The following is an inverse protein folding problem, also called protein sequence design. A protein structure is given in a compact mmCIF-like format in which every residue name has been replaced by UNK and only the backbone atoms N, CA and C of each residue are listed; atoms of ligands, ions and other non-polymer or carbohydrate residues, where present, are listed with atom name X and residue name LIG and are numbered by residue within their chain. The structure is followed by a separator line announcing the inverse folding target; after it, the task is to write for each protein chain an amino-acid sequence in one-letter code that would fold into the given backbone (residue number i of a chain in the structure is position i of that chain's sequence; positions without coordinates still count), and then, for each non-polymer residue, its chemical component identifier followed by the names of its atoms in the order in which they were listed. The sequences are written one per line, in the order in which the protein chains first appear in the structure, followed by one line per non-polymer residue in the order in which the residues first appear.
data_IF_497368647867
#
_entry.id   IF_497368647867
#
_cell.length_a   1.000
_cell.length_b   1.000
_cell.length_c   1.000
_cell.angle_alpha   90.00
_cell.angle_beta   90.00
_cell.angle_gamma   90.00
#
_symmetry.space_group_name_H-M   'P 1'
#
loop_
_entity.id
_entity.type
_entity.pdbx_description
1 polymer ?
#
# COMPACT_ATOMS: atom_id res chain seq x y z
N UNK A 1 -10.72 27.53 32.77
CA UNK A 1 -10.71 26.05 33.21
C UNK A 1 -11.71 25.26 31.70
N UNK A 2 -12.54 25.77 31.24
CA UNK A 2 -13.13 25.87 30.00
C UNK A 2 -12.39 25.13 29.55
N UNK A 3 -11.48 26.13 28.57
CA UNK A 3 -10.42 25.56 27.50
C UNK A 3 -9.38 23.86 28.01
N UNK A 4 -8.86 24.20 29.35
CA UNK A 4 -8.67 22.43 30.10
C UNK A 4 -9.13 21.62 29.80
N UNK A 5 -10.96 21.37 30.41
CA UNK A 5 -12.04 20.34 30.03
C UNK A 5 -12.22 20.32 28.63
N UNK A 6 -11.91 20.80 27.60
CA UNK A 6 -12.33 20.87 25.93
C UNK A 6 -10.80 20.10 25.90
N UNK A 7 -9.74 20.56 25.89
CA UNK A 7 -8.33 20.30 25.69
C UNK A 7 -8.16 18.24 26.09
N UNK A 8 -8.31 18.33 27.39
CA UNK A 8 -8.98 16.93 28.14
C UNK A 8 -9.63 16.31 27.09
N UNK A 9 -11.25 16.58 26.80
CA UNK A 9 -12.04 15.83 25.96
C UNK A 9 -11.46 15.48 25.04
N UNK A 10 -10.77 16.37 24.09
CA UNK A 10 -9.93 16.13 22.87
C UNK A 10 -8.75 15.21 23.45
N UNK A 11 -8.29 15.25 23.79
CA UNK A 11 -7.08 14.48 24.44
C UNK A 11 -7.35 13.04 24.66
N UNK A 12 -8.52 12.60 25.00
CA UNK A 12 -9.41 11.10 25.42
C UNK A 12 -10.02 10.90 24.42
N UNK A 13 -10.15 11.44 23.65
CA UNK A 13 -10.82 11.07 21.68
C UNK A 13 -10.15 10.47 21.20
N UNK A 14 -8.86 11.33 20.84
CA UNK A 14 -7.97 11.19 20.02
C UNK A 14 -7.20 10.09 20.50
N UNK A 15 -6.69 9.64 21.74
CA UNK A 15 -5.60 8.85 22.49
C UNK A 15 -6.97 7.40 22.24
N UNK A 16 -8.07 7.50 22.81
CA UNK A 16 -9.35 6.36 22.32
C UNK A 16 -9.29 5.74 21.19
N UNK A 17 -9.08 6.66 19.90
CA UNK A 17 -8.63 6.07 18.80
C UNK A 17 -7.98 5.76 18.20
N UNK A 18 -6.32 6.22 18.72
CA UNK A 18 -5.05 5.83 18.68
C UNK A 18 -5.38 4.57 19.61
N UNK A 19 -5.53 4.04 20.47
CA UNK A 19 -5.56 3.01 21.51
C UNK A 19 -6.46 1.90 20.41
N UNK A 20 -7.89 2.05 19.93
CA UNK A 20 -8.41 1.28 19.10
C UNK A 20 -7.90 0.78 17.94
N UNK A 21 -7.30 1.74 17.27
CA UNK A 21 -6.33 1.56 15.92
C UNK A 21 -5.50 0.17 16.64
N UNK A 22 -4.48 0.78 17.58
CA UNK A 22 -3.49 -0.63 18.08
C UNK A 22 -3.83 -1.65 18.51
N UNK A 23 -5.08 -1.55 18.97
CA UNK A 23 -5.98 -3.24 19.30
C UNK A 23 -5.83 -4.19 18.14
N UNK A 24 -6.25 -3.17 17.28
CA UNK A 24 -6.73 -3.85 15.46
C UNK A 24 -5.18 -4.06 14.95
N UNK A 25 -4.35 -3.63 15.11
CA UNK A 25 -3.18 -4.01 14.90
C UNK A 25 -2.56 -4.89 15.57
N UNK A 26 -2.93 -4.99 17.18
CA UNK A 26 -2.73 -6.59 17.72
C UNK A 26 -3.32 -7.85 17.17
N UNK A 27 -4.37 -7.57 16.86
CA UNK A 27 -5.17 -8.85 16.46
C UNK A 27 -4.46 -8.87 14.97
N UNK A 28 -4.28 -8.05 14.32
CA UNK A 28 -3.37 -8.41 12.74
C UNK A 28 -2.13 -9.42 13.03
N UNK A 29 -1.20 -9.01 14.26
CA UNK A 29 -0.17 -9.67 14.56
C UNK A 29 -0.21 -10.76 15.41
N UNK A 30 -1.68 -10.95 15.88
CA UNK A 30 -1.76 -12.69 16.39
C UNK A 30 -2.48 -13.10 15.51
N UNK A 31 -3.38 -12.56 14.03
CA UNK A 31 -3.20 -13.36 12.78
C UNK A 31 -2.23 -13.97 12.06
N UNK A 32 -1.11 -12.89 11.84
CA UNK A 32 0.12 -13.18 10.78
C UNK A 32 0.60 -14.16 12.12
N UNK A 33 0.76 -14.52 13.28
CA UNK A 33 1.58 -15.13 14.17
C UNK A 33 0.80 -16.66 14.27
N UNK A 34 -0.54 -16.47 13.64
CA UNK A 34 -1.28 -17.81 13.31
C UNK A 34 -0.78 -18.45 12.41
N UNK A 35 -0.93 -17.82 11.25
CA UNK A 35 -0.36 -18.05 9.86
C UNK A 35 0.58 -18.51 9.56
N UNK A 36 1.83 -17.96 10.33
CA UNK A 36 3.13 -18.30 10.59
C UNK A 36 2.89 -20.41 10.56
N UNK A 37 1.95 -20.82 11.10
CA UNK A 37 1.96 -22.52 11.73
C UNK A 37 0.39 -22.39 10.86
N UNK A 38 0.37 -22.25 9.99
CA UNK A 38 -0.45 -23.01 8.61
C UNK A 38 0.27 -23.47 8.14
N UNK A 39 -0.60 -24.75 7.51
CA UNK A 39 0.24 -25.14 6.51
C UNK A 39 -0.09 -23.99 5.08
N UNK A 40 1.01 -23.88 4.36
CA UNK A 40 1.00 -23.66 2.80
C UNK A 40 -0.51 -23.93 2.05
N UNK A 41 -1.15 -23.02 1.28
CA UNK A 41 -1.91 -23.32 0.36
C UNK A 41 -1.34 -24.38 -0.44
N UNK A 42 -1.81 -25.71 -0.82
CA UNK A 42 -1.50 -26.26 -1.67
C UNK A 42 -2.04 -25.82 -3.29
N UNK A 43 -1.38 -25.41 -3.52
CA UNK A 43 -1.55 -24.92 -5.15
C UNK A 43 -0.99 -25.66 -6.27
N UNK A 44 -2.06 -26.45 -7.41
CA UNK A 44 -1.16 -27.12 -8.06
C UNK A 44 -0.91 -26.13 -9.48
N UNK A 45 0.28 -26.45 -9.79
CA UNK A 45 0.50 -25.26 -11.36
C UNK A 45 -0.12 -26.05 -12.15
N UNK A 46 -0.84 -24.83 -12.70
CA UNK A 46 -1.48 -24.75 -13.76
C UNK A 46 -0.87 -25.14 -15.49
N UNK A 47 -1.26 -26.60 -16.02
CA UNK A 47 -0.80 -26.78 -16.74
C UNK A 47 -0.53 -26.31 -18.12
N UNK A 48 1.02 -26.20 -19.18
CA UNK A 48 1.05 -25.23 -20.10
C UNK A 48 -0.26 -25.15 -21.33
N UNK A 49 -0.89 -26.19 -21.21
CA UNK A 49 -2.19 -26.91 -22.36
C UNK A 49 -3.07 -25.17 -21.75
N UNK A 50 -2.97 -25.31 -20.77
CA UNK A 50 -4.56 -24.81 -19.89
C UNK A 50 -4.65 -23.21 -18.85
N UNK A 51 -2.87 -22.77 -19.59
CA UNK A 51 -2.46 -21.29 -19.02
C UNK A 51 -4.01 -20.34 -19.97
N UNK A 52 -4.25 -19.43 -19.09
CA UNK A 52 -5.30 -18.32 -19.92
C UNK A 52 -4.33 -17.80 -20.26
N UNK A 53 -4.95 -16.53 -21.39
CA UNK A 53 -4.19 -15.29 -21.58
C UNK A 53 -4.08 -14.27 -19.85
N UNK A 54 -2.83 -13.75 -20.45
CA UNK A 54 -2.52 -12.73 -19.34
C UNK A 54 -2.31 -11.38 -20.12
N UNK A 55 -2.58 -10.28 -19.67
CA UNK A 55 -2.05 -9.01 -20.16
C UNK A 55 -1.11 -8.64 -18.83
N UNK A 56 -0.68 -7.66 -19.11
CA UNK A 56 0.37 -7.04 -18.45
C UNK A 56 0.45 -5.63 -18.72
N UNK A 57 -0.09 -4.63 -17.71
CA UNK A 57 -0.11 -3.52 -17.90
C UNK A 57 0.82 -2.64 -17.36
N UNK A 58 1.22 -1.33 -17.75
CA UNK A 58 2.81 -1.00 -17.22
C UNK A 58 2.17 0.55 -17.40
N UNK A 59 1.80 1.07 -16.65
CA UNK A 59 1.51 2.87 -16.40
C UNK A 59 2.59 3.21 -16.50
N UNK A 60 2.92 4.50 -17.42
CA UNK A 60 3.98 5.32 -17.61
C UNK A 60 3.85 6.33 -17.72
N UNK A 61 4.60 7.18 -16.97
CA UNK A 61 4.57 8.86 -17.05
C UNK A 61 5.67 9.51 -16.61
N UNK A 62 6.36 10.18 -17.48
CA UNK A 62 7.51 10.58 -17.27
C UNK A 62 8.90 9.98 -16.68
N UNK A 63 9.05 8.69 -17.28
CA UNK A 63 9.55 7.62 -16.19
C UNK A 63 10.67 7.64 -17.03
N UNK A 64 11.80 8.40 -17.65
CA UNK A 64 12.96 8.03 -18.46
C UNK A 64 13.88 7.82 -18.02
N UNK A 65 14.32 7.62 -16.64
CA UNK A 65 15.25 7.18 -15.77
C UNK A 65 15.33 5.84 -15.84
N UNK A 66 13.58 5.15 -15.64
CA UNK A 66 13.65 3.52 -15.06
C UNK A 66 13.08 2.69 -16.03
N UNK A 67 12.00 3.34 -17.10
CA UNK A 67 11.40 2.76 -18.00
C UNK A 67 12.33 1.62 -18.76
N UNK A 68 13.57 2.04 -18.96
CA UNK A 68 14.26 1.03 -20.20
C UNK A 68 14.32 -0.42 -18.79
N UNK A 69 14.71 -0.18 -17.59
CA UNK A 69 14.55 -1.57 -16.88
C UNK A 69 13.16 -1.84 -16.55
N UNK A 70 12.32 -1.46 -16.85
CA UNK A 70 11.44 -1.97 -16.55
C UNK A 70 10.78 -2.35 -17.30
N UNK A 71 10.94 -2.39 -18.82
CA UNK A 71 10.93 -2.94 -20.57
C UNK A 71 11.77 -4.47 -20.33
N UNK A 72 12.90 -4.24 -19.86
CA UNK A 72 13.53 -5.26 -19.48
C UNK A 72 13.18 -6.10 -18.81
N UNK A 73 12.57 -6.26 -17.76
CA UNK A 73 11.95 -6.77 -17.06
C UNK A 73 10.91 -7.95 -17.39
N UNK A 74 10.16 -6.85 -18.05
CA UNK A 74 8.64 -7.26 -18.84
C UNK A 74 9.21 -8.31 -19.54
N UNK A 75 9.95 -8.29 -20.47
CA UNK A 75 10.57 -9.21 -21.86
C UNK A 75 11.09 -10.43 -21.32
N UNK A 76 11.38 -10.23 -19.88
CA UNK A 76 11.71 -11.66 -19.46
C UNK A 76 11.23 -12.66 -18.58
N UNK A 77 9.42 -12.03 -18.69
CA UNK A 77 8.19 -12.83 -17.79
C UNK A 77 8.38 -14.02 -18.74
N UNK A 78 8.61 -15.17 -17.91
CA UNK A 78 8.33 -16.66 -18.66
C UNK A 78 6.86 -16.86 -18.57
N UNK A 79 6.39 -16.68 -19.74
CA UNK A 79 5.37 -17.20 -20.25
C UNK A 79 4.90 -17.48 -21.94
N UNK A 80 3.96 -18.24 -22.50
CA UNK A 80 3.91 -18.50 -23.64
C UNK A 80 3.35 -17.43 -24.06
N UNK A 81 4.23 -16.73 -25.53
CA UNK A 81 4.08 -15.96 -26.31
C UNK A 81 2.83 -15.64 -26.64
N UNK A 82 2.26 -16.75 -27.46
CA UNK A 82 0.75 -16.69 -27.48
C UNK A 82 -0.23 -16.43 -26.90
N UNK A 83 -0.04 -16.57 -25.24
CA UNK A 83 -1.11 -16.43 -24.07
C UNK A 83 -0.39 -15.02 -23.36
N UNK A 84 0.51 -14.08 -23.63
CA UNK A 84 0.93 -13.18 -23.25
C UNK A 84 0.65 -11.63 -23.75
N UNK A 85 0.14 -11.10 -23.13
CA UNK A 85 0.12 -9.58 -23.80
C UNK A 85 0.88 -8.50 -23.28
N UNK A 86 2.16 -7.30 -23.72
CA UNK A 86 1.87 -6.44 -22.76
C UNK A 86 1.74 -5.45 -23.42
N UNK A 87 1.34 -4.18 -22.42
CA UNK A 87 0.59 -3.04 -22.72
C UNK A 87 1.34 -2.54 -22.17
N UNK A 88 2.48 -1.03 -22.49
CA UNK A 88 3.00 -0.09 -22.61
C UNK A 88 1.83 0.73 -22.69
N UNK A 89 1.38 1.41 -21.59
CA UNK A 89 0.51 2.47 -21.16
C UNK A 89 1.22 3.38 -21.30
N UNK A 90 1.31 4.85 -21.63
CA UNK A 90 2.55 5.56 -22.16
C UNK A 90 1.43 6.97 -22.11
N UNK A 91 1.11 7.94 -21.02
CA UNK A 91 0.74 9.09 -20.77
C UNK A 91 2.05 10.34 -20.93
N UNK A 92 3.23 9.85 -20.94
CA UNK A 92 4.28 10.94 -21.07
C UNK A 92 4.37 12.15 -21.97
N UNK A 93 5.15 13.35 -21.77
CA UNK A 93 5.44 14.61 -22.20
C UNK A 93 6.72 14.62 -22.34
N UNK A 94 7.62 14.29 -21.94
CA UNK A 94 9.26 13.78 -22.13
C UNK A 94 9.63 12.48 -22.63
N UNK A 95 11.03 12.79 -22.84
CA UNK A 95 11.52 11.74 -23.76
C UNK A 95 11.45 10.31 -23.61
N UNK A 96 10.40 9.88 -22.24
CA UNK A 96 10.46 8.53 -22.19
C UNK A 96 9.21 7.79 -23.44
N UNK A 97 8.19 8.46 -23.95
CA UNK A 97 8.10 8.16 -25.21
C UNK A 97 8.85 7.24 -26.52
N UNK A 98 9.71 8.53 -26.53
CA UNK A 98 11.28 7.89 -27.38
C UNK A 98 12.01 6.52 -27.05
N UNK A 99 12.42 6.43 -25.48
CA UNK A 99 13.05 5.48 -24.92
C UNK A 99 11.78 4.21 -25.06
N UNK A 100 10.45 4.20 -24.35
CA UNK A 100 10.11 3.14 -24.84
C UNK A 100 9.86 2.81 -26.35
N UNK A 101 9.90 3.71 -27.28
CA UNK A 101 10.15 2.86 -28.30
C UNK A 101 11.43 2.34 -28.99
N UNK A 102 12.41 2.77 -28.41
CA UNK A 102 13.49 2.62 -28.67
C UNK A 102 13.69 0.98 -28.15
N UNK A 103 13.57 0.71 -26.57
CA UNK A 103 13.65 -0.10 -26.44
C UNK A 103 12.78 -1.24 -26.26
N UNK A 104 11.80 -1.39 -26.91
CA UNK A 104 10.78 -2.58 -27.30
C UNK A 104 11.27 -3.26 -28.33
N UNK A 105 11.83 -2.39 -28.87
CA UNK A 105 12.41 -2.79 -30.59
C UNK A 105 13.93 -3.60 -30.27
N UNK A 106 14.56 -3.80 -29.07
CA UNK A 106 15.26 -4.68 -28.49
C UNK A 106 14.99 -6.36 -28.22
N UNK A 107 13.65 -6.63 -28.53
CA UNK A 107 12.60 -7.76 -27.69
C UNK A 107 11.58 -8.12 -28.96
N UNK A 108 11.86 -8.21 -30.33
CA UNK A 108 11.27 -8.00 -31.22
C UNK A 108 10.18 -9.70 -31.06
N UNK A 109 10.17 -10.72 -30.82
CA UNK A 109 9.66 -11.72 -29.97
C UNK A 109 9.06 -11.50 -28.70
N UNK A 110 8.91 -10.36 -28.38
CA UNK A 110 8.19 -10.11 -27.17
C UNK A 110 6.65 -9.10 -27.02
N UNK A 111 5.50 -9.51 -27.18
CA UNK A 111 4.29 -8.90 -27.98
C UNK A 111 3.69 -7.58 -26.86
N UNK A 112 4.59 -6.81 -27.08
CA UNK A 112 4.46 -5.43 -26.56
C UNK A 112 4.05 -4.91 -27.56
N UNK A 113 2.66 -4.05 -26.92
CA UNK A 113 2.04 -2.99 -27.47
C UNK A 113 2.21 -1.32 -26.97
N UNK A 114 2.78 -0.82 -27.30
CA UNK A 114 2.86 0.91 -26.94
C UNK A 114 1.88 1.40 -27.08
N UNK A 115 0.98 2.37 -26.20
CA UNK A 115 -0.02 2.45 -26.29
C UNK A 115 -0.37 3.86 -25.62
N UNK A 116 -0.41 4.95 -26.51
CA UNK A 116 -0.11 6.36 -26.09
C UNK A 116 -1.49 6.93 -25.98
N UNK A 117 -1.49 7.56 -24.78
CA UNK A 117 -2.31 8.85 -24.34
C UNK A 117 -1.98 9.91 -24.53
N UNK A 118 -3.31 10.93 -25.31
CA UNK A 118 -2.38 12.36 -25.04
C UNK A 118 -3.21 13.12 -24.08
N UNK A 119 -4.43 12.88 -23.92
CA UNK A 119 -5.64 13.89 -22.78
C UNK A 119 -5.10 13.33 -21.49
N UNK A 120 -4.07 12.73 -20.46
CA UNK A 120 -4.13 11.77 -19.78
C UNK A 120 -5.46 11.92 -18.72
N UNK A 121 -6.51 11.61 -19.04
CA UNK A 121 -7.67 11.94 -18.74
C UNK A 121 -7.76 10.41 -17.10
N UNK A 122 -7.70 11.32 -16.01
CA UNK A 122 -7.90 9.91 -15.12
C UNK A 122 -6.52 9.53 -14.71
N UNK A 123 -5.73 10.05 -15.24
CA UNK A 123 -4.26 9.70 -14.49
C UNK A 123 -3.88 8.07 -14.85
N UNK A 124 -3.29 7.61 -13.41
CA UNK A 124 -2.93 6.06 -13.67
C UNK A 124 -4.32 5.30 -14.41
N UNK A 125 -5.73 5.40 -13.40
CA UNK A 125 -6.80 4.57 -13.32
C UNK A 125 -7.33 5.01 -14.60
N UNK A 126 -7.17 6.52 -15.26
CA UNK A 126 -7.74 6.52 -17.01
C UNK A 126 -6.58 5.32 -17.42
N UNK A 127 -5.35 5.35 -17.69
CA UNK A 127 -4.83 4.34 -18.41
C UNK A 127 -4.99 3.29 -18.51
N UNK A 128 -5.24 2.85 -16.71
CA UNK A 128 -5.32 1.23 -16.68
C UNK A 128 -7.02 0.92 -17.07
N UNK A 129 -7.52 2.03 -17.15
CA UNK A 129 -9.15 1.69 -17.62
C UNK A 129 -8.61 1.54 -19.23
N UNK A 130 -8.35 2.38 -19.98
CA UNK A 130 -8.21 2.59 -21.59
C UNK A 130 -7.44 0.86 -22.03
N UNK A 131 -6.12 1.06 -21.17
CA UNK A 131 -5.56 -0.68 -21.69
C UNK A 131 -6.78 -1.81 -21.04
N UNK A 132 -7.87 -1.30 -20.20
CA UNK A 132 -8.43 -2.77 -20.00
C UNK A 132 -9.64 -2.88 -20.95
N UNK A 133 -10.14 -1.94 -21.60
CA UNK A 133 -10.69 -1.68 -22.50
C UNK A 133 -10.09 -2.74 -23.81
N UNK A 134 -8.85 -2.60 -24.60
CA UNK A 134 -8.38 -3.22 -25.39
C UNK A 134 -7.51 -4.70 -24.99
N UNK A 135 -7.62 -4.62 -23.67
CA UNK A 135 -6.72 -5.96 -23.06
C UNK A 135 -7.77 -7.67 -23.29
N UNK A 136 -6.74 -8.13 -24.14
CA UNK A 136 -7.12 -9.49 -24.26
C UNK A 136 -6.88 -10.88 -23.36
N UNK A 137 -6.34 -10.39 -22.56
CA UNK A 137 -6.12 -11.64 -21.32
C UNK A 137 -7.26 -11.18 -20.63
N UNK A 138 -7.72 -12.78 -19.59
CA UNK A 138 -8.95 -13.14 -18.85
C UNK A 138 -8.05 -12.51 -17.24
N UNK A 139 -7.17 -12.18 -16.96
CA UNK A 139 -6.42 -11.73 -16.16
C UNK A 139 -5.29 -10.60 -16.75
N UNK A 140 -5.26 -9.73 -15.46
CA UNK A 140 -4.45 -8.68 -15.98
C UNK A 140 -3.47 -8.17 -14.47
N UNK A 141 -2.22 -8.15 -14.64
CA UNK A 141 -0.76 -8.07 -14.05
C UNK A 141 -0.65 -6.69 -13.42
N UNK A 142 -0.16 -5.57 -13.01
CA UNK A 142 0.00 -4.13 -13.29
C UNK A 142 1.66 -4.16 -12.34
N UNK A 143 2.46 -3.80 -12.94
CA UNK A 143 3.61 -2.98 -12.64
C UNK A 143 3.94 -1.49 -12.80
N UNK A 144 4.43 -0.90 -11.90
CA UNK A 144 4.81 0.76 -12.13
C UNK A 144 6.01 0.37 -12.68
N UNK A 145 6.51 1.69 -12.95
CA UNK A 145 7.60 1.57 -13.44
C UNK A 145 8.88 1.81 -12.94
N UNK A 146 8.72 1.81 -11.68
CA UNK A 146 9.93 1.34 -10.49
C UNK A 146 9.97 0.08 -10.31
N UNK A 147 8.83 -0.95 -10.97
CA UNK A 147 9.30 -2.35 -10.49
C UNK A 147 10.09 -3.28 -11.62
N UNK A 148 10.52 -4.26 -10.76
CA UNK A 148 11.17 -5.56 -11.62
C UNK A 148 10.45 -6.52 -11.48
N UNK A 149 9.74 -7.26 -12.30
CA UNK A 149 8.97 -8.04 -11.91
C UNK A 149 9.85 -10.05 -12.01
N UNK A 150 9.75 -10.73 -11.21
CA UNK A 150 9.96 -12.19 -11.41
C UNK A 150 9.88 -12.65 -12.45
N UNK A 151 10.58 -13.16 -12.95
CA UNK A 151 10.39 -13.80 -14.13
C UNK A 151 9.44 -14.99 -14.04
N UNK A 152 9.44 -15.40 -13.15
CA UNK A 152 7.92 -16.56 -12.89
C UNK A 152 6.53 -16.33 -11.91
N UNK A 153 6.60 -14.56 -12.17
CA UNK A 153 5.98 -13.96 -11.38
C UNK A 153 4.14 -14.78 -12.02
N UNK A 154 4.01 -14.91 -13.51
CA UNK A 154 3.12 -15.14 -13.64
C UNK A 154 2.35 -16.59 -13.15
N UNK A 155 3.43 -17.62 -13.08
CA UNK A 155 3.05 -19.06 -13.29
C UNK A 155 2.96 -18.81 -11.29
N UNK A 156 3.67 -18.09 -10.62
CA UNK A 156 3.24 -18.43 -8.95
C UNK A 156 2.25 -17.47 -8.61
N UNK A 157 1.38 -16.88 -9.29
CA UNK A 157 0.50 -16.18 -9.24
C UNK A 157 -0.95 -16.47 -9.49
N UNK A 158 -1.10 -17.37 -10.48
CA UNK A 158 -2.14 -18.13 -11.06
C UNK A 158 -2.69 -18.79 -10.56
N UNK A 159 -2.09 -20.02 -9.86
CA UNK A 159 -2.60 -21.45 -9.23
C UNK A 159 -3.81 -20.86 -8.48
N UNK A 160 -3.28 -19.88 -7.57
CA UNK A 160 -4.37 -18.91 -6.64
C UNK A 160 -6.12 -18.36 -7.07
N UNK A 161 -5.99 -18.45 -8.05
CA UNK A 161 -7.47 -18.33 -9.34
C UNK A 161 -8.22 -19.49 -9.92
N UNK A 162 -7.55 -20.91 -9.18
CA UNK A 162 -8.15 -21.93 -9.62
C UNK A 162 -9.65 -21.79 -8.70
N UNK A 163 -9.90 -21.10 -7.40
CA UNK A 163 -11.02 -20.73 -6.68
C UNK A 163 -11.80 -19.47 -7.75
N UNK A 164 -12.94 -19.56 -8.30
CA UNK A 164 -13.02 -18.64 -9.21
C UNK A 164 -13.82 -17.32 -8.48
N UNK A 165 -13.63 -17.40 -7.36
CA UNK A 165 -13.96 -16.79 -6.53
C UNK A 165 -13.16 -15.09 -6.20
N UNK A 166 -11.67 -15.64 -6.37
CA UNK A 166 -10.29 -15.18 -6.20
C UNK A 166 -10.64 -13.92 -6.83
N UNK A 167 -10.48 -12.78 -7.27
CA UNK A 167 -10.77 -11.82 -8.30
C UNK A 167 -9.23 -11.03 -7.98
N UNK A 168 -8.60 -11.35 -7.36
CA UNK A 168 -6.80 -10.35 -7.14
C UNK A 168 -5.87 -11.31 -5.90
N UNK A 169 -4.67 -11.25 -6.70
CA UNK A 169 -3.30 -11.84 -5.65
C UNK A 169 -2.61 -10.68 -5.63
N UNK A 170 -2.33 -10.11 -4.41
CA UNK A 170 -1.37 -9.49 -4.32
C UNK A 170 -0.09 -9.89 -3.78
N UNK A 171 1.19 -9.59 -4.35
CA UNK A 171 2.71 -9.91 -3.68
C UNK A 171 3.12 -8.97 -2.90
N UNK A 172 4.22 -9.25 -2.22
CA UNK A 172 5.08 -8.59 -1.14
C UNK A 172 5.93 -7.29 -2.15
N UNK A 173 6.00 -6.04 -1.77
CA UNK A 173 6.90 -5.48 -2.00
C UNK A 173 8.39 -5.40 -1.06
N UNK A 174 9.47 -5.43 -1.66
CA UNK A 174 10.76 -5.72 -1.22
C UNK A 174 11.58 -4.01 -2.24
N UNK A 175 12.37 -4.10 -1.49
CA UNK A 175 13.00 -3.01 -2.14
C UNK A 175 14.57 -3.44 -2.76
N UNK A 176 14.58 -2.08 -3.55
CA UNK A 176 15.47 -2.28 -4.47
C UNK A 176 17.35 -1.66 -4.08
N UNK A 177 16.84 -0.38 -3.22
CA UNK A 177 17.68 0.53 -2.96
C UNK A 177 17.50 0.62 -0.87
N UNK A 178 17.11 -0.22 -0.73
CA UNK A 178 16.38 0.19 1.03
C UNK A 178 17.66 0.46 1.69
N UNK A 179 19.50 0.52 1.71
CA UNK A 179 19.96 0.66 2.11
C UNK A 179 21.41 1.42 1.51
N UNK A 180 20.55 2.80 0.14
CA UNK A 180 21.20 3.77 -0.25
C UNK A 180 21.32 4.89 0.37
N UNK A 181 20.09 5.08 1.57
CA UNK A 181 20.12 6.37 2.82
C UNK A 181 19.00 6.05 3.91
N UNK A 182 19.63 7.33 4.98
CA UNK A 182 18.44 6.61 6.26
C UNK A 182 17.16 6.71 5.91
N UNK A 183 16.44 7.54 4.70
CA UNK A 183 15.48 8.26 4.79
C UNK A 183 14.79 6.53 3.71
N UNK A 184 15.82 5.93 2.80
CA UNK A 184 14.96 4.86 2.21
C UNK A 184 15.32 3.24 3.37
N UNK A 185 15.90 3.49 4.15
CA UNK A 185 16.21 2.52 5.21
C UNK A 185 14.49 2.83 5.75
N UNK A 186 13.92 4.33 6.50
CA UNK A 186 12.87 4.39 7.45
C UNK A 186 12.06 3.42 6.43
N UNK A 187 11.98 3.81 5.30
CA UNK A 187 10.57 3.71 4.12
C UNK A 187 10.65 2.05 4.38
N UNK A 188 11.78 1.36 3.92
CA UNK A 188 11.22 0.15 3.99
C UNK A 188 10.73 -0.34 5.46
N UNK A 189 11.56 0.17 6.60
CA UNK A 189 10.68 -0.51 7.79
C UNK A 189 9.32 -0.01 7.96
N UNK A 190 8.97 0.76 7.56
CA UNK A 190 7.32 0.95 7.45
C UNK A 190 6.69 -0.04 6.40
N UNK A 191 7.58 -0.03 5.23
CA UNK A 191 6.51 -0.95 4.46
C UNK A 191 6.65 -2.28 4.63
N UNK A 192 7.94 -2.74 4.83
CA UNK A 192 7.96 -3.98 5.12
C UNK A 192 6.81 -4.53 6.70
N UNK A 193 6.95 -3.90 7.84
CA UNK A 193 5.64 -4.17 8.78
C UNK A 193 4.29 -4.19 7.84
N UNK A 194 4.08 -3.46 7.06
CA UNK A 194 2.89 -3.54 6.63
C UNK A 194 2.91 -4.97 5.51
N UNK A 195 3.59 -5.06 4.68
CA UNK A 195 3.61 -6.25 3.82
C UNK A 195 3.78 -7.43 4.41
N UNK A 196 4.79 -7.67 5.47
CA UNK A 196 4.66 -8.50 6.27
C UNK A 196 3.71 -9.16 7.29
N UNK A 197 3.62 -8.30 8.27
CA UNK A 197 1.97 -8.52 9.55
C UNK A 197 0.91 -7.94 9.26
N UNK A 198 0.75 -7.16 8.56
CA UNK A 198 -0.45 -6.35 8.37
C UNK A 198 -1.01 -7.17 7.23
N UNK A 199 -0.26 -6.60 5.96
CA UNK A 199 -1.26 -7.82 5.03
C UNK A 199 -1.34 -9.34 5.00
N UNK A 200 -0.30 -9.69 5.69
CA UNK A 200 -0.97 -11.53 6.33
C UNK A 200 -1.64 -11.40 7.08
N UNK A 201 -1.84 -10.80 8.25
CA UNK A 201 -2.79 -10.76 9.19
C UNK A 201 -3.99 -10.91 8.62
N UNK A 202 -4.24 -9.59 7.86
CA UNK A 202 -5.66 -9.51 7.05
C UNK A 202 -5.95 -10.69 6.51
N UNK A 203 -5.12 -11.05 5.22
CA UNK A 203 -4.96 -12.53 4.61
C UNK A 203 -5.57 -13.46 5.47
N UNK A 204 -5.13 -13.91 6.62
CA UNK A 204 -5.02 -15.04 7.44
C UNK A 204 -6.54 -14.86 8.52
N UNK A 205 -7.16 -13.61 8.85
CA UNK A 205 -8.27 -13.57 9.34
C UNK A 205 -9.50 -13.16 8.73
N UNK A 206 -9.10 -13.31 6.91
CA UNK A 206 -10.64 -13.08 6.03
C UNK A 206 -10.63 -11.37 6.27
N UNK A 207 -10.04 -10.69 6.40
CA UNK A 207 -10.23 -9.17 6.58
C UNK A 207 -10.00 -8.92 5.15
N UNK A 208 -10.41 -7.47 4.89
CA UNK A 208 -10.12 -6.68 3.35
C UNK A 208 -8.65 -6.60 3.48
N UNK A 209 -8.09 -7.03 2.41
CA UNK A 209 -6.71 -6.30 1.95
C UNK A 209 -6.49 -5.52 0.85
N UNK A 210 -5.73 -4.44 0.73
CA UNK A 210 -5.88 -3.97 -0.46
C UNK A 210 -4.67 -4.46 -1.73
N UNK A 211 -5.22 -4.13 -2.81
CA UNK A 211 -4.02 -4.31 -4.01
C UNK A 211 -3.31 -2.47 -3.37
N UNK A 212 -2.47 -2.82 -3.63
CA UNK A 212 -1.14 -1.30 -3.43
C UNK A 212 -0.65 -0.87 -4.69
N UNK A 213 -1.67 -0.77 -5.98
CA UNK A 213 -1.60 -0.27 -7.04
C UNK A 213 -0.45 -0.93 -8.29
N UNK A 214 0.26 -1.78 -7.35
CA UNK A 214 1.14 -2.38 -8.19
C UNK A 214 1.48 -4.06 -7.78
N UNK A 215 2.66 -4.78 -8.74
CA UNK A 215 2.92 -5.94 -8.36
C UNK A 215 1.88 -7.00 -7.49
N UNK A 216 0.69 -7.18 -8.37
CA UNK A 216 -0.36 -7.89 -7.77
C UNK A 216 -0.77 -8.20 -9.91
N UNK A 217 -1.70 -9.16 -9.52
CA UNK A 217 -2.56 -9.43 -10.91
C UNK A 217 -4.25 -9.92 -10.26
N UNK A 218 -5.22 -9.22 -11.36
CA UNK A 218 -6.25 -9.62 -11.24
C UNK A 218 -7.09 -10.04 -12.29
N UNK A 219 -8.23 -10.80 -11.72
CA UNK A 219 -9.24 -11.68 -12.55
C UNK A 219 -10.24 -10.53 -13.26
N UNK A 220 -9.65 -10.34 -14.87
CA UNK A 220 -10.29 -9.13 -15.21
C UNK A 220 -11.71 -9.10 -14.99
N UNK A 221 -12.32 -10.00 -14.76
CA UNK A 221 -14.06 -9.51 -14.49
C UNK A 221 -14.35 -9.22 -13.35
N UNK A 222 -13.52 -9.68 -12.37
CA UNK A 222 -13.21 -8.94 -11.30
C UNK A 222 -13.05 -6.90 -11.25
N UNK A 223 -12.47 -6.61 -12.15
CA UNK A 223 -12.33 -5.20 -12.33
C UNK A 223 -13.97 -4.91 -13.01
N UNK A 224 -14.20 -5.83 -13.87
CA UNK A 224 -15.47 -4.95 -14.82
C UNK A 224 -16.64 -5.40 -13.66
N UNK A 225 -16.80 -6.27 -13.01
CA UNK A 225 -17.48 -6.24 -11.99
C UNK A 225 -17.86 -5.40 -10.96
N UNK A 226 -16.45 -4.74 -10.11
CA UNK A 226 -16.47 -4.26 -9.60
C UNK A 226 -16.66 -2.37 -10.14
N UNK A 227 -16.66 -2.29 -10.82
CA UNK A 227 -17.16 -0.87 -11.98
C UNK A 227 -16.05 -0.73 -12.65
N UNK A 228 -15.13 -1.36 -13.06
CA UNK A 228 -13.63 -0.52 -13.39
C UNK A 228 -13.35 0.19 -12.59
N UNK A 229 -11.84 0.94 -13.15
CA UNK A 229 -10.86 1.88 -12.93
C UNK A 229 -11.68 3.33 -12.35
N UNK A 230 -11.82 4.10 -11.43
CA UNK A 230 -12.45 5.18 -11.06
C UNK A 230 -11.14 6.08 -10.41
N UNK A 231 -11.02 7.42 -11.27
CA UNK A 231 -10.02 8.54 -11.09
C UNK A 231 -10.89 9.36 -10.10
N UNK A 232 -11.51 9.06 -9.21
CA UNK A 232 -12.57 10.04 -8.62
C UNK A 232 -11.66 10.21 -6.95
N UNK A 233 -10.88 9.47 -6.28
CA UNK A 233 -9.88 9.08 -5.50
C UNK A 233 -8.01 9.27 -5.86
N UNK A 234 -7.76 9.63 -5.13
CA UNK A 234 -6.29 9.34 -5.44
C UNK A 234 -5.31 8.00 -5.37
N UNK A 235 -6.47 7.42 -4.94
CA UNK A 235 -5.98 5.83 -4.85
C UNK A 235 -6.83 4.73 -5.19
N UNK A 236 -6.92 5.00 -6.35
CA UNK A 236 -7.83 4.29 -7.48
C UNK A 236 -7.56 2.77 -7.19
N UNK A 237 -6.47 1.72 -6.68
CA UNK A 237 -6.18 0.89 -6.28
C UNK A 237 -7.42 0.53 -5.33
N UNK A 238 -6.88 1.08 -4.10
CA UNK A 238 -7.64 0.65 -2.50
C UNK A 238 -9.36 1.20 -3.20
N UNK A 239 -9.76 2.05 -3.52
CA UNK A 239 -11.24 2.19 -3.99
C UNK A 239 -11.26 1.06 -4.67
N UNK A 240 -10.82 0.52 -5.67
CA UNK A 240 -11.69 -0.62 -6.79
C UNK A 240 -11.32 -1.89 -5.87
N UNK A 241 -10.30 -2.08 -5.05
CA UNK A 241 -10.21 -3.08 -3.76
C UNK A 241 -11.54 -2.85 -2.61
N UNK A 242 -12.03 -1.97 -2.56
CA UNK A 242 -13.37 -2.11 -1.52
C UNK A 242 -14.33 -2.24 -2.43
N UNK A 243 -14.50 -1.74 -3.49
CA UNK A 243 -15.51 -2.29 -4.46
C UNK A 243 -15.94 -3.63 -5.04
N UNK A 244 -14.38 -4.44 -5.38
CA UNK A 244 -14.69 -5.78 -5.24
C UNK A 244 -14.95 -6.49 -4.38
N UNK A 245 -14.42 -6.27 -3.01
CA UNK A 245 -14.55 -7.20 -2.15
C UNK A 245 -15.70 -6.95 -1.43
N UNK A 246 -16.50 -5.74 -1.32
CA UNK A 246 -18.12 -5.71 -1.20
C UNK A 246 -18.65 -6.24 -1.67
N UNK A 247 -18.71 -6.46 -2.74
CA UNK A 247 -19.28 -7.33 -4.02
C UNK A 247 -19.16 -9.11 -3.81
N UNK A 248 -18.25 -9.34 -2.55
CA UNK A 248 -18.11 -10.42 -2.54
C UNK A 248 -16.93 -11.43 -2.79
N UNK A 249 -16.33 -10.38 -4.17
CA UNK A 249 -14.25 -11.01 -4.30
C UNK A 249 -13.57 -11.48 -3.21
N UNK A 250 -13.18 -12.02 -3.92
CA UNK A 250 -12.00 -12.59 -2.34
C UNK A 250 -10.54 -12.06 -2.81
N UNK A 251 -9.90 -12.02 -2.04
CA UNK A 251 -8.34 -11.32 -2.11
C UNK A 251 -7.44 -12.27 -1.81
N UNK A 252 -6.46 -12.52 -2.59
CA UNK A 252 -5.00 -12.92 -1.76
C UNK A 252 -4.32 -12.36 -1.40
N UNK A 253 -3.38 -12.53 -0.45
CA UNK A 253 -1.86 -12.10 -0.44
C UNK A 253 -0.52 -13.16 0.08
N UNK A 254 -0.08 -12.49 -1.13
CA UNK A 254 1.25 -13.67 -1.11
C UNK A 254 2.80 -13.17 -0.43
N UNK A 255 3.05 -13.87 0.74
CA UNK A 255 4.44 -12.92 1.26
C UNK A 255 5.52 -13.16 0.51
N UNK A 256 5.39 -14.33 0.06
CA UNK A 256 6.56 -15.64 -0.45
C UNK A 256 6.80 -14.99 -1.57
N UNK A 257 6.02 -14.26 -2.77
CA UNK A 257 6.20 -13.82 -3.72
C UNK A 257 6.94 -12.52 -3.86
N UNK A 258 7.66 -11.93 -4.32
CA UNK A 258 8.71 -10.91 -4.43
C UNK A 258 8.41 -10.23 -5.80
N UNK A 259 7.97 -8.90 -5.10
CA UNK A 259 8.06 -7.77 -6.33
C UNK A 259 8.60 -6.53 -6.19
N UNK A 260 10.14 -7.05 -6.32
CA UNK A 260 11.23 -5.29 -6.19
C UNK A 260 10.83 -4.34 -6.60
N UNK A 261 11.09 -3.00 -5.81
CA UNK A 261 10.51 -1.81 -6.44
C UNK A 261 12.06 -0.58 -5.58
N UNK A 262 11.93 0.62 -6.28
CA UNK A 262 12.84 1.16 -5.89
C UNK A 262 11.98 2.80 -4.77
N UNK A 263 12.19 2.63 -3.60
CA UNK A 263 12.25 3.44 -2.73
C UNK A 263 13.08 5.28 -2.97
N UNK A 264 11.82 6.42 -3.17
CA UNK A 264 12.13 7.63 -3.18
C UNK A 264 13.02 7.88 -1.99
N UNK A 265 14.47 8.30 -2.58
CA UNK A 265 15.64 9.10 -1.65
C UNK A 265 15.55 10.04 -1.58
N UNK A 266 14.77 11.39 -1.24
CA UNK A 266 15.21 12.14 -1.21
C UNK A 266 13.32 13.09 -0.12
N UNK A 267 13.44 13.86 0.34
CA UNK A 267 12.26 13.96 1.21
C UNK A 267 11.18 14.53 0.69
N UNK A 268 11.15 15.74 -0.52
CA UNK A 268 10.21 16.32 -1.23
C UNK A 268 9.60 15.02 -1.65
N UNK A 269 10.42 14.23 -2.18
CA UNK A 269 9.56 12.89 -2.78
C UNK A 269 8.57 12.01 -1.89
N UNK A 270 9.34 11.68 -0.82
CA UNK A 270 8.60 11.10 0.16
C UNK A 270 7.35 12.09 0.91
N UNK A 271 7.27 13.06 0.89
CA UNK A 271 6.35 14.09 1.46
C UNK A 271 5.09 13.74 0.28
N UNK A 272 5.61 14.04 -0.99
CA UNK A 272 4.69 13.94 -1.83
C UNK A 272 3.62 12.62 -2.40
N UNK A 273 4.98 11.33 -1.69
CA UNK A 273 4.00 10.60 -2.04
C UNK A 273 2.94 10.01 -0.46
N UNK A 274 3.39 10.48 0.31
CA UNK A 274 2.73 10.45 1.95
C UNK A 274 1.48 11.10 1.64
N UNK A 275 1.55 12.13 1.24
CA UNK A 275 0.21 12.99 0.85
C UNK A 275 -0.76 12.29 0.14
N UNK A 276 -0.04 11.52 -1.32
CA UNK A 276 -1.54 10.92 -1.99
C UNK A 276 -1.64 9.97 -1.63
N UNK A 277 -0.76 8.91 -0.17
CA UNK A 277 -1.28 8.17 0.65
C UNK A 277 -2.42 8.65 1.18
N UNK A 278 -2.27 9.17 1.80
CA UNK A 278 -2.83 9.84 3.22
C UNK A 278 -4.36 10.47 2.82
N UNK A 279 -4.34 11.29 1.76
CA UNK A 279 -5.51 11.94 1.45
C UNK A 279 -6.56 11.07 0.91
N UNK A 280 -5.75 9.90 -0.66
CA UNK A 280 -6.45 8.98 -1.02
C UNK A 280 -6.87 7.65 -0.22
N UNK A 281 -6.07 7.68 1.22
CA UNK A 281 -6.83 7.00 2.08
C UNK A 281 -8.10 7.52 3.09
N UNK A 282 -8.02 8.97 2.82
CA UNK A 282 -9.41 9.40 3.55
C UNK A 282 -10.34 9.56 2.45
N UNK A 283 -9.87 10.34 1.50
CA UNK A 283 -11.12 10.09 0.26
C UNK A 283 -11.90 8.83 0.07
N UNK A 284 -11.19 7.27 0.25
CA UNK A 284 -11.95 6.41 -0.10
C UNK A 284 -12.50 6.00 1.45
N UNK A 285 -11.75 6.27 2.84
CA UNK A 285 -12.59 6.33 4.23
C UNK A 285 -14.34 6.95 4.26
N UNK A 286 -14.63 8.39 3.04
CA UNK A 286 -14.95 9.04 3.14
C UNK A 286 -16.33 8.31 2.03
N UNK A 287 -15.82 7.61 1.16
CA UNK A 287 -16.44 6.97 -0.21
C UNK A 287 -17.21 5.71 0.26
N UNK A 288 -16.21 4.75 1.29
CA UNK A 288 -16.38 3.42 1.73
C UNK A 288 -16.79 3.39 3.05
N UNK A 289 -17.02 3.90 3.92
CA UNK A 289 -16.76 3.52 5.76
C UNK A 289 -18.69 3.56 6.15
N UNK A 290 -19.76 4.32 5.30
CA UNK A 290 -20.83 3.73 5.47
C UNK A 290 -21.56 2.14 4.71
N UNK A 291 -20.60 2.10 3.55
CA UNK A 291 -21.05 0.93 2.66
C UNK A 291 -20.61 -0.01 3.19
N UNK A 292 -19.57 0.25 3.95
CA UNK A 292 -18.53 -1.20 5.06
C UNK A 292 -19.87 -1.76 5.62
N UNK A 293 -20.69 -0.48 6.67
CA UNK A 293 -21.07 -0.62 7.70
C UNK A 293 -22.85 -1.70 7.17
N UNK A 294 -23.18 -1.17 6.01
CA UNK A 294 -24.61 -1.23 5.53
C UNK A 294 -24.17 -2.58 4.86
N UNK A 295 -23.50 -3.14 4.22
CA UNK A 295 -22.48 -4.23 3.48
C UNK A 295 -23.11 -5.82 4.45
N UNK A 296 -23.53 -6.72 4.19
CA UNK A 296 -24.01 -7.85 5.37
C UNK A 296 -22.64 -8.73 5.57
N UNK A 297 -21.52 -7.72 5.97
CA UNK A 297 -20.08 -8.29 6.43
C UNK A 297 -20.36 -8.79 7.80
N UNK A 298 -19.61 -9.52 8.79
CA UNK A 298 -19.29 -9.95 9.78
C UNK A 298 -19.11 -8.61 10.67
N UNK A 299 -19.16 -8.72 11.69
CA UNK A 299 -18.94 -7.27 12.43
C UNK A 299 -17.33 -6.94 12.54
N UNK A 300 -16.70 -8.06 12.70
CA UNK A 300 -15.02 -8.32 12.60
C UNK A 300 -14.34 -8.00 11.60
N UNK A 301 -14.90 -8.40 10.41
CA UNK A 301 -14.55 -7.65 9.40
C UNK A 301 -14.73 -6.15 8.95
N UNK A 302 -16.01 -5.95 8.90
CA UNK A 302 -16.31 -4.04 9.32
C UNK A 302 -15.29 -3.58 10.20
N UNK A 303 -14.83 -3.58 11.40
CA UNK A 303 -14.41 -2.90 12.62
C UNK A 303 -12.99 -3.08 11.75
N UNK A 304 -12.04 -4.37 11.06
CA UNK A 304 -10.74 -3.94 10.34
C UNK A 304 -11.36 -3.18 9.30
N UNK A 305 -11.99 -3.12 8.75
CA UNK A 305 -12.53 -2.27 7.36
C UNK A 305 -12.50 -0.87 7.74
N UNK A 306 -12.54 -0.40 9.09
CA UNK A 306 -13.18 0.66 9.66
C UNK A 306 -11.63 0.96 9.84
N UNK A 307 -10.54 0.45 10.84
CA UNK A 307 -9.39 0.81 11.47
C UNK A 307 -8.36 1.15 9.69
N UNK A 308 -8.86 -0.03 8.73
CA UNK A 308 -7.72 0.31 7.62
C UNK A 308 -8.19 1.48 6.83
N UNK A 309 -9.37 2.36 6.57
CA UNK A 309 -10.10 3.24 5.96
C UNK A 309 -9.44 4.18 7.08
N UNK A 310 -9.65 4.10 8.01
CA UNK A 310 -9.19 5.59 9.05
C UNK A 310 -7.87 5.72 9.47
N UNK A 311 -6.94 4.96 8.59
CA UNK A 311 -5.67 4.64 9.31
C UNK A 311 -5.07 5.88 9.17
N UNK A 312 -5.27 6.80 8.11
CA UNK A 312 -4.57 8.21 7.89
C UNK A 312 -4.73 9.06 8.52
N UNK A 313 -6.41 8.68 9.29
CA UNK A 313 -6.80 9.50 10.63
C UNK A 313 -5.77 9.87 12.27
N UNK A 314 -4.95 8.47 12.03
CA UNK A 314 -3.83 8.69 13.23
C UNK A 314 -2.82 9.48 13.12
N UNK A 315 -2.61 10.05 11.99
CA UNK A 315 -1.86 11.35 12.12
C UNK A 315 -2.36 12.51 12.67
N UNK A 316 -4.23 12.84 12.42
CA UNK A 316 -4.61 14.10 13.04
C UNK A 316 -4.58 13.62 14.43
N UNK A 317 -4.65 11.98 15.08
CA UNK A 317 -5.23 12.00 16.44
C UNK A 317 -3.98 12.39 16.98
N UNK A 318 -2.50 11.61 16.97
CA UNK A 318 -1.90 12.12 17.31
C UNK A 318 -1.05 13.60 17.39
N UNK A 319 -1.41 14.06 16.25
CA UNK A 319 -1.16 15.51 16.33
C UNK A 319 -1.87 16.37 17.55
N UNK A 320 -3.24 16.04 17.25
CA UNK A 320 -4.53 16.56 18.13
C UNK A 320 -3.83 16.23 19.79
N UNK A 321 -3.64 15.05 19.94
CA UNK A 321 -2.89 14.47 21.12
C UNK A 321 -1.69 15.37 21.84
N UNK A 322 -0.91 15.19 21.03
CA UNK A 322 0.37 16.41 21.18
C UNK A 322 0.28 17.80 21.77
N UNK A 323 -1.03 18.52 20.78
CA UNK A 323 -1.75 19.64 20.90
C UNK A 323 -2.25 20.11 22.37
N UNK A 324 -2.94 19.17 22.20
CA UNK A 324 -3.99 19.24 23.65
C UNK A 324 -3.56 18.74 24.95
N UNK A 325 -1.93 18.07 25.12
CA UNK A 325 -1.08 18.15 25.94
C UNK A 325 -0.62 18.75 26.47
N UNK A 326 -0.16 19.36 26.04
CA UNK A 326 -0.03 21.17 26.71
C UNK A 326 -0.71 22.29 27.39
N UNK A 327 -1.78 22.26 27.30
CA UNK A 327 -2.50 22.97 28.48
C UNK A 327 -3.20 21.77 29.77
N UNK A 328 -2.69 20.45 29.25
CA UNK A 328 -2.98 19.66 30.06
C UNK A 328 -2.29 19.27 31.29
N UNK A 329 -1.09 19.19 30.66
CA UNK A 329 -0.01 19.88 31.40
C UNK A 329 0.26 20.42 32.30
N UNK A 330 0.27 21.90 31.87
CA UNK A 330 0.17 23.63 32.37
C UNK A 330 -0.87 23.15 33.60
N UNK A 331 -2.48 22.79 33.19
CA UNK A 331 -3.42 22.81 34.47
C UNK A 331 -3.07 21.39 35.48
N UNK A 332 -2.28 20.74 35.07
CA UNK A 332 -1.70 19.56 36.04
C UNK A 332 -0.39 20.35 37.18
N UNK A 333 0.32 21.00 36.49
CA UNK A 333 1.34 21.91 37.36
C UNK A 333 0.77 22.81 38.03
N UNK A 334 -0.24 23.63 37.47
CA UNK A 334 -0.94 24.34 38.98
C UNK A 334 -2.13 23.84 39.24
N UNK A 335 -2.15 22.27 39.55
CA UNK A 335 -3.07 21.69 40.24
C UNK A 335 -4.28 21.76 40.25
N UNK A 336 -4.74 22.57 38.69
CA UNK A 336 -6.18 22.71 38.40
C UNK A 336 -6.99 21.19 38.14
N UNK A 337 -6.22 20.18 37.96
CA UNK A 337 -7.07 18.84 37.76
C UNK A 337 -5.71 18.06 38.51
N UNK A 338 -6.54 16.76 38.65
CA UNK A 338 -6.14 15.57 39.49
C UNK A 338 -5.09 14.73 38.56
N UNK A 339 -3.78 14.99 39.23
CA UNK A 339 -3.00 13.46 38.49
C UNK A 339 -3.51 12.54 38.23
N UNK A 340 -4.23 11.73 38.85
CA UNK A 340 -5.22 10.59 38.69
C UNK A 340 -5.91 10.51 37.16
N UNK A 341 -5.94 11.74 36.79
CA UNK A 341 -6.40 11.53 34.88
C UNK A 341 -5.17 10.79 34.28
N UNK A 342 -3.97 11.05 34.41
CA UNK A 342 -2.66 10.74 34.05
C UNK A 342 -2.61 9.19 34.20
N UNK A 343 -2.83 9.00 35.81
CA UNK A 343 -2.93 7.45 35.59
C UNK A 343 -3.49 6.72 34.62
N UNK A 344 -4.82 6.87 34.71
CA UNK A 344 -6.20 6.35 33.84
C UNK A 344 -5.36 6.61 32.29
N UNK A 345 -4.52 8.01 31.86
CA UNK A 345 -4.62 7.83 31.10
C UNK A 345 -3.00 6.73 30.63
N UNK A 346 -2.72 6.10 31.15
CA UNK A 346 -1.46 5.04 31.25
C UNK A 346 -1.66 3.66 30.84
N UNK A 347 -2.97 3.49 30.69
CA UNK A 347 -3.87 2.32 29.90
C UNK A 347 -3.19 2.55 28.11
N UNK A 348 -3.38 3.82 27.77
CA UNK A 348 -3.12 3.87 26.44
C UNK A 348 -1.54 3.81 25.95
N UNK A 349 -0.48 3.64 26.93
CA UNK A 349 0.61 3.52 26.62
C UNK A 349 0.99 1.93 26.06
N UNK A 350 0.26 1.18 26.55
CA UNK A 350 0.06 -0.73 25.92
C UNK A 350 -0.19 -0.17 24.18
N UNK A 351 -0.93 0.68 23.62
CA UNK A 351 -1.00 1.04 22.31
C UNK A 351 0.33 1.15 21.91
N UNK A 352 0.95 1.68 22.17
CA UNK A 352 2.66 2.33 21.92
C UNK A 352 3.67 0.72 22.09
N UNK A 353 3.34 -0.67 23.42
CA UNK A 353 4.05 -1.42 23.15
C UNK A 353 3.18 -2.20 21.98
N UNK A 354 2.21 -2.53 21.76
CA UNK A 354 1.46 -2.85 20.55
C UNK A 354 1.92 -2.71 19.35
N UNK A 355 2.49 -1.94 19.44
CA UNK A 355 2.82 -0.81 17.42
C UNK A 355 4.14 -1.21 17.78
N UNK A 356 4.90 -1.35 18.90
CA UNK A 356 6.55 -1.86 18.58
C UNK A 356 6.60 -3.34 18.49
N UNK A 357 5.64 -3.77 19.16
CA UNK A 357 5.67 -5.52 19.05
C UNK A 357 5.56 -5.62 17.54
N UNK A 358 4.62 -5.24 16.86
CA UNK A 358 3.84 -4.92 15.24
C UNK A 358 5.23 -4.67 14.38
N UNK A 359 6.26 -3.67 14.65
CA UNK A 359 7.24 -3.17 13.64
C UNK A 359 8.45 -4.32 14.01
N UNK A 360 8.83 -4.68 15.34
CA UNK A 360 9.61 -5.78 16.11
C UNK A 360 9.46 -7.32 14.90
N UNK A 361 8.14 -7.49 15.24
CA UNK A 361 8.06 -8.85 14.03
C UNK A 361 7.82 -8.56 13.28
N UNK A 362 7.58 -7.36 12.16
CA UNK A 362 8.11 -7.27 10.78
C UNK A 362 8.75 -6.88 10.46
N UNK A 363 9.86 -6.38 11.02
CA UNK A 363 11.17 -6.19 10.27
C UNK A 363 12.43 -6.99 11.05
N UNK A 364 12.02 -7.72 12.05
CA UNK A 364 12.90 -8.32 12.95
C UNK A 364 12.94 -10.24 12.63
N UNK A 365 11.40 -10.08 13.28
CA UNK A 365 10.79 -11.57 13.25
C UNK A 365 11.10 -12.42 11.52
N UNK A 366 9.90 -11.25 10.18
CA UNK A 366 9.85 -11.89 8.99
C UNK A 366 11.36 -11.88 8.18
N UNK A 367 12.50 -11.18 8.83
CA UNK A 367 13.76 -11.35 7.89
C UNK A 367 14.76 -12.78 8.95
N UNK A 368 14.90 -13.28 9.55
CA UNK A 368 15.79 -14.58 9.83
C UNK A 368 16.54 -13.81 10.94
N UNK A 369 15.63 -13.31 12.54
CA UNK A 369 16.36 -12.54 13.16
C UNK A 369 17.26 -13.18 13.60
N UNK A 370 18.55 -11.90 13.86
CA UNK A 370 19.99 -11.67 13.36
C UNK A 370 19.91 -10.79 15.37
N UNK A 371 21.04 -11.30 16.03
CA UNK A 371 21.04 -9.70 16.82
C UNK A 371 21.66 -8.66 16.39
N UNK A 372 21.94 -8.30 15.19
CA UNK A 372 22.65 -7.05 14.23
C UNK A 372 20.91 -6.65 13.71
N UNK A 373 20.23 -7.52 13.63
CA UNK A 373 18.84 -6.53 13.08
C UNK A 373 17.65 -6.54 14.57
N UNK A 374 18.29 -7.18 15.78
CA UNK A 374 17.35 -6.78 16.73
C UNK A 374 18.05 -5.03 17.70
N UNK A 375 19.14 -5.18 17.29
CA UNK A 375 20.16 -4.19 17.67
C UNK A 375 19.65 -2.94 17.03
N UNK A 376 19.66 -3.09 15.16
CA UNK A 376 19.10 -1.57 14.90
C UNK A 376 17.42 -1.22 15.00
N UNK A 377 17.14 -2.64 15.51
CA UNK A 377 15.19 -1.92 15.44
C UNK A 377 15.77 -1.13 16.62
N UNK A 378 16.01 -1.29 17.73
CA UNK A 378 16.05 -0.31 18.59
C UNK A 378 16.30 1.66 18.66
N UNK A 379 17.05 1.41 17.37
CA UNK A 379 17.45 2.93 16.94
C UNK A 379 16.73 3.01 15.81
N UNK A 380 15.86 2.37 14.53
CA UNK A 380 15.38 2.41 13.71
C UNK A 380 13.81 2.86 14.18
N UNK A 381 13.02 2.36 15.01
CA UNK A 381 11.91 2.47 15.65
C UNK A 381 11.33 3.86 16.27
N UNK A 382 12.67 4.42 16.85
CA UNK A 382 12.29 5.81 17.59
C UNK A 382 12.72 6.75 16.29
N UNK A 383 13.78 6.81 15.68
CA UNK A 383 13.81 7.79 14.16
C UNK A 383 12.68 7.48 13.47
N UNK A 384 12.21 6.40 13.14
CA UNK A 384 10.81 5.99 12.00
C UNK A 384 9.69 7.22 13.10
N UNK A 385 9.16 6.75 13.68
CA UNK A 385 8.57 7.07 14.91
C UNK A 385 8.57 9.01 14.65
N UNK A 386 9.85 9.20 15.04
CA UNK A 386 10.43 10.70 14.80
C UNK A 386 9.75 11.43 13.30
N UNK A 387 10.27 10.83 12.65
CA UNK A 387 9.96 11.16 11.16
C UNK A 387 8.49 11.41 10.35
N UNK A 388 7.83 10.34 10.98
CA UNK A 388 6.60 10.12 11.20
C UNK A 388 5.54 10.97 11.89
N UNK A 389 5.52 11.69 12.91
CA UNK A 389 5.16 12.31 13.74
C UNK A 389 5.95 13.83 13.14
N UNK A 390 7.03 14.27 12.71
CA UNK A 390 7.38 15.52 11.94
C UNK A 390 6.35 15.58 10.68
N UNK A 391 6.40 14.62 10.39
CA UNK A 391 5.04 14.48 9.24
C UNK A 391 2.89 14.62 9.14
N UNK A 392 3.19 14.98 10.96
CA UNK A 392 1.40 14.74 10.81
C UNK A 392 1.63 15.80 10.58
N UNK A 393 1.55 17.23 10.76
CA UNK A 393 0.74 18.50 9.88
C UNK A 393 0.35 18.23 8.42
N UNK A 394 1.59 17.86 8.05
CA UNK A 394 1.66 17.79 6.35
C UNK A 394 0.39 16.66 6.07
N UNK A 395 0.69 15.20 6.78
CA UNK A 395 -0.44 14.19 6.57
C UNK A 395 -1.57 14.78 7.07
N UNK A 396 -1.61 15.47 8.51
CA UNK A 396 -3.22 15.91 8.80
C UNK A 396 -3.88 16.43 7.79
N UNK A 397 -3.06 17.61 7.27
CA UNK A 397 -4.33 18.71 6.07
C UNK A 397 -4.47 17.43 4.37
N UNK A 398 -3.02 16.44 4.35
CA UNK A 398 -3.65 16.14 3.31
C UNK A 398 -5.11 14.56 3.96
N UNK A 399 -5.42 14.76 5.18
CA UNK A 399 -6.43 13.77 5.32
C UNK A 399 -7.97 14.89 5.33
N UNK A 400 -7.64 16.12 5.61
CA UNK A 400 -8.64 17.02 5.88
C UNK A 400 -9.12 17.18 4.50
N UNK A 401 -8.15 17.66 3.51
CA UNK A 401 -8.44 17.80 1.85
C UNK A 401 -8.92 16.81 1.58
N UNK A 402 -8.93 15.62 1.92
CA UNK A 402 -9.67 14.23 1.31
C UNK A 402 -11.03 13.85 2.02
N UNK A 403 -11.04 13.81 3.40
CA UNK A 403 -12.28 13.82 3.74
C UNK A 403 -13.51 15.37 3.37
N UNK A 404 -13.14 16.43 3.16
CA UNK A 404 -13.70 17.50 2.56
C UNK A 404 -13.88 17.50 1.04
N UNK A 405 -13.25 16.23 0.43
CA UNK A 405 -13.29 16.32 -1.29
C UNK A 405 -12.29 17.72 -1.81
N UNK A 406 -11.82 18.00 -1.76
CA UNK A 406 -10.57 18.95 -1.82
C UNK A 406 -10.23 18.58 -2.86
N UNK A 407 -10.13 19.12 -4.32
CA UNK A 407 -9.33 18.19 -5.04
C UNK A 407 -7.66 18.89 -5.26
N UNK A 408 -6.83 18.21 -5.61
CA UNK A 408 -6.03 18.52 -5.78
C UNK A 408 -5.08 17.69 -6.87
N UNK A 409 -4.34 18.39 -7.71
CA UNK A 409 -3.51 17.56 -8.65
C UNK A 409 -2.68 16.42 -8.40
N UNK A 410 -2.77 14.87 -8.71
CA UNK A 410 -1.91 14.47 -9.16
C UNK A 410 -0.07 14.25 -9.32
N UNK A 411 0.69 14.57 -8.68
CA UNK A 411 2.16 15.01 -8.08
C UNK A 411 2.49 13.49 -8.57
N UNK A 412 3.36 13.46 -9.49
CA UNK A 412 4.15 11.96 -9.47
C UNK A 412 5.80 12.01 -8.60
N UNK A 413 5.61 10.75 -7.88
CA UNK A 413 7.22 10.77 -7.05
C UNK A 413 8.27 10.46 -8.54
N UNK A 414 9.54 11.19 -8.41
CA UNK A 414 10.23 10.71 -9.26
C UNK A 414 11.15 9.16 -8.64
N UNK A 415 11.39 9.04 -10.11
CA UNK A 415 12.48 7.94 -9.61
C UNK A 415 13.69 7.71 -10.04
N UNK A 416 14.87 7.41 -10.08
CA UNK A 416 16.48 8.03 -9.95
C UNK A 416 16.66 6.75 -10.52
N UNK A 417 16.50 5.83 -10.94
CA UNK A 417 17.28 4.40 -11.06
C UNK A 417 18.42 3.59 -9.83
N UNK A 418 18.03 3.77 -8.88
CA UNK A 418 18.61 3.53 -7.76
C UNK A 418 18.84 2.20 -7.45
N UNK A 419 19.79 1.48 -7.30
CA UNK A 419 20.12 -0.24 -7.25
C UNK A 419 21.02 -0.07 -5.83
N UNK A 420 21.61 -1.44 -5.38
CA UNK A 420 22.59 -1.54 -4.56
C UNK A 420 23.70 -1.60 -4.78
N UNK A 421 24.00 -1.45 -5.94
CA UNK A 421 25.54 -1.20 -6.93
C UNK A 421 25.97 0.30 -7.35
N UNK A 422 24.85 1.30 -7.02
CA UNK A 422 24.88 2.65 -7.08
C UNK A 422 24.11 2.83 -8.67
N UNK A 423 24.54 4.08 -8.82
CA UNK A 423 24.32 4.58 -10.26
C UNK A 423 25.13 4.13 -11.56
N UNK A 424 24.61 3.27 -12.14
CA UNK A 424 25.30 3.31 -13.46
C UNK A 424 25.18 3.74 -14.38
#
# INVERSE_FOLDING_TARGET
MLLVYICLGVYLVAMGFVFFYSLTQAHLLLGYLRGLNNKPVTVYPVRDEELPKVTVQLPIFNEQYVVDRLIAAAARLNYPTGKLEIQVLDDSTDATSERIAHEIKKYPEVPFNHIRRFNREGFKAGALKAGLEIATGDFVAVFDADFVPDPDFIHKTLPYFQDSRVGMVQTRWTHLNQDFSLLTRLQAFALDTHFSVEQTGRNVLGAFINFNGTGGIWRKSCILDAGNWESDTLTEDLDLSYRAQQQGWKFVYRADIASPAELPPVMPAIKSQQFRWTKGGAECAAKHLCRVWDAPLPWRIRLHATAHLLNSVVFVAVFLVALSSIPIWWASYREMISVRVFEGAAVFLLGFVVIAAVYFVGNVGAQKASKQSSLRFIWELPLFLSVSMGLCIHNGLAVWEGLTGRKSPFIRTPKYNLTKGGTD
#
